data_IF_744854291105
#
_entry.id   IF_744854291105
#
_cell.length_a   1.000
_cell.length_b   1.000
_cell.length_c   1.000
_cell.angle_alpha   90.00
_cell.angle_beta   90.00
_cell.angle_gamma   90.00
#
_symmetry.space_group_name_H-M   'P 1'
#
loop_
_entity.id
_entity.type
_entity.pdbx_description
1 polymer ?
#
# COMPACT_ATOMS: atom_id res chain seq x y z
N UNK A 1 10.22 -12.62 -2.81
CA UNK A 1 9.29 -12.72 -4.08
C UNK A 1 8.05 -12.90 -3.12
N UNK A 2 6.74 -12.14 -3.49
CA UNK A 2 6.01 -12.15 -1.84
C UNK A 2 4.51 -12.73 -3.01
N UNK A 3 4.88 -14.02 -3.93
CA UNK A 3 3.55 -14.83 -4.47
C UNK A 3 2.30 -14.90 -4.05
N UNK A 4 2.42 -14.93 -2.29
CA UNK A 4 1.46 -15.41 -1.82
C UNK A 4 0.43 -13.41 -1.83
N UNK A 5 0.47 -12.55 -1.98
CA UNK A 5 -0.06 -11.60 -1.83
C UNK A 5 -1.02 -11.47 -3.43
N UNK A 6 -0.58 -12.07 -4.08
CA UNK A 6 -1.64 -12.41 -5.54
C UNK A 6 -2.66 -12.78 -5.23
N UNK A 7 -3.67 -12.57 -5.53
CA UNK A 7 -4.93 -12.99 -5.12
C UNK A 7 -6.14 -12.07 -5.30
N UNK A 8 -7.14 -12.29 -4.59
CA UNK A 8 -8.29 -11.39 -4.56
C UNK A 8 -8.92 -11.64 -3.12
N UNK A 9 -9.37 -10.48 -2.16
CA UNK A 9 -9.10 -9.94 -1.07
C UNK A 9 -10.37 -9.17 -1.10
N UNK A 10 -11.51 -9.48 -0.17
CA UNK A 10 -12.46 -8.58 0.26
C UNK A 10 -12.36 -7.91 1.76
N UNK A 11 -12.31 -7.13 1.68
CA UNK A 11 -12.22 -6.55 3.69
C UNK A 11 -13.34 -7.58 4.19
N UNK A 12 -12.57 -7.26 5.43
CA UNK A 12 -13.66 -7.99 6.72
C UNK A 12 -14.60 -7.40 6.87
N UNK A 13 -15.57 -6.41 6.74
CA UNK A 13 -16.70 -5.96 6.51
C UNK A 13 -17.61 -6.29 5.44
N UNK A 14 -16.70 -6.33 4.39
CA UNK A 14 -17.64 -6.77 3.03
C UNK A 14 -17.55 -6.03 1.84
N UNK A 15 -17.13 -4.55 2.64
CA UNK A 15 -17.26 -3.18 1.77
C UNK A 15 -16.48 -3.38 0.50
N UNK A 16 -15.26 -3.55 0.58
CA UNK A 16 -13.78 -3.23 -0.21
C UNK A 16 -13.53 -4.24 -0.69
N UNK A 17 -12.80 -4.11 -2.10
CA UNK A 17 -12.66 -5.32 -2.99
C UNK A 17 -11.65 -5.35 -3.75
N UNK A 18 -9.80 -5.83 -2.75
CA UNK A 18 -8.94 -5.74 -3.54
C UNK A 18 -8.42 -6.85 -4.82
N UNK A 19 -7.61 -6.56 -5.87
CA UNK A 19 -6.78 -7.36 -6.52
C UNK A 19 -5.85 -6.90 -6.73
N UNK A 20 -4.88 -8.31 -6.28
CA UNK A 20 -3.18 -8.30 -6.70
C UNK A 20 -3.02 -8.95 -8.09
N UNK A 21 -2.15 -8.35 -9.05
CA UNK A 21 -1.61 -9.27 -9.95
C UNK A 21 -0.22 -8.54 -10.18
N UNK A 22 0.29 -9.66 -10.55
CA UNK A 22 2.01 -9.32 -10.57
C UNK A 22 2.25 -8.94 -12.32
N UNK A 23 2.82 -7.78 -12.71
CA UNK A 23 3.14 -6.92 -13.59
C UNK A 23 4.33 -7.57 -14.04
N UNK A 24 5.60 -7.36 -13.29
CA UNK A 24 7.04 -7.80 -13.60
C UNK A 24 7.33 -8.33 -11.82
N UNK A 25 8.48 -8.34 -11.65
CA UNK A 25 9.38 -9.02 -10.57
C UNK A 25 9.63 -7.92 -9.63
N UNK A 26 9.02 -6.77 -10.07
CA UNK A 26 9.04 -5.65 -8.91
C UNK A 26 7.69 -4.68 -9.13
N UNK A 27 6.83 -4.84 -10.00
CA UNK A 27 5.75 -4.02 -9.90
C UNK A 27 4.50 -5.07 -9.93
N UNK A 28 3.67 -4.70 -9.34
CA UNK A 28 2.25 -4.88 -9.05
C UNK A 28 0.85 -4.15 -10.14
N UNK A 29 0.03 -4.81 -10.46
CA UNK A 29 -0.97 -4.11 -10.77
C UNK A 29 -1.99 -4.33 -9.95
N UNK A 30 -3.00 -3.31 -9.40
CA UNK A 30 -3.79 -3.32 -8.13
C UNK A 30 -5.14 -2.58 -8.61
N UNK A 31 -6.17 -3.03 -8.67
CA UNK A 31 -7.65 -3.40 -8.33
C UNK A 31 -8.30 -3.21 -7.46
N UNK A 32 -8.46 -1.54 -6.88
CA UNK A 32 -9.25 -1.81 -5.77
C UNK A 32 -10.39 -0.56 -5.58
N UNK A 33 -12.01 -1.12 -5.52
CA UNK A 33 -13.30 -0.70 -5.63
C UNK A 33 -13.77 -0.36 -6.91
N UNK A 34 -12.53 -0.89 -8.24
CA UNK A 34 -13.08 -0.17 -9.46
C UNK A 34 -12.19 0.79 -9.95
N UNK A 35 -11.16 1.49 -9.50
CA UNK A 35 -9.72 2.22 -9.94
C UNK A 35 -8.77 1.02 -9.95
N UNK A 36 -7.77 1.45 -10.55
CA UNK A 36 -6.62 0.66 -11.16
C UNK A 36 -5.24 1.72 -10.88
N UNK A 37 -4.56 1.16 -10.13
CA UNK A 37 -3.24 1.39 -9.39
C UNK A 37 -1.97 0.07 -9.91
N UNK A 38 -0.91 1.04 -10.00
CA UNK A 38 0.68 0.54 -10.28
C UNK A 38 1.09 0.55 -8.64
N UNK A 39 1.73 -0.64 -8.11
CA UNK A 39 2.02 -0.57 -7.13
C UNK A 39 3.47 -1.31 -7.17
N UNK A 40 4.43 -0.57 -6.43
CA UNK A 40 5.93 -0.71 -6.13
C UNK A 40 6.54 -0.82 -4.57
N UNK A 41 7.05 -1.73 -4.39
CA UNK A 41 7.88 -2.12 -3.22
C UNK A 41 9.12 -1.07 -3.06
N UNK A 42 9.33 -0.48 -1.62
CA UNK A 42 9.96 0.56 -1.33
C UNK A 42 10.65 0.05 -0.16
N UNK A 43 12.31 -0.03 0.50
CA UNK A 43 12.09 -0.51 1.67
C UNK A 43 12.81 0.97 2.48
N UNK A 44 12.33 1.58 3.21
CA UNK A 44 12.99 3.05 3.82
C UNK A 44 12.61 2.96 5.13
N UNK A 45 13.89 3.15 6.11
CA UNK A 45 14.37 3.00 7.36
C UNK A 45 13.83 1.62 8.08
N UNK A 46 14.39 0.72 7.45
CA UNK A 46 14.22 -0.73 7.44
C UNK A 46 12.69 -1.32 8.08
N UNK A 47 11.70 -0.19 7.30
CA UNK A 47 10.25 -0.39 7.20
C UNK A 47 9.85 -0.63 5.90
N UNK A 48 9.11 -2.23 5.31
CA UNK A 48 8.73 -2.30 3.93
C UNK A 48 7.59 -1.50 3.37
N UNK A 49 7.66 -0.33 2.91
CA UNK A 49 6.80 0.47 2.09
C UNK A 49 6.02 -0.06 0.84
N UNK A 50 5.24 0.61 0.36
CA UNK A 50 4.50 0.38 -1.01
C UNK A 50 3.79 1.60 -1.42
N UNK A 51 4.60 1.72 -2.61
CA UNK A 51 4.01 3.04 -3.19
C UNK A 51 2.82 2.57 -4.37
N UNK A 52 1.99 3.39 -4.22
CA UNK A 52 0.43 3.28 -5.26
C UNK A 52 0.73 4.38 -6.19
N UNK A 53 0.65 4.24 -7.23
CA UNK A 53 0.16 4.98 -8.19
C UNK A 53 -1.25 5.18 -8.92
N UNK A 54 -2.14 5.95 -8.88
CA UNK A 54 -2.83 5.71 -10.09
C UNK A 54 -2.74 6.08 -11.11
N UNK A 55 -3.56 5.38 -11.93
CA UNK A 55 -3.48 4.79 -13.43
C UNK A 55 -4.68 6.04 -14.24
N UNK A 56 -5.65 5.97 -13.33
CA UNK A 56 -6.96 6.54 -13.98
C UNK A 56 -6.40 7.86 -13.84
N UNK A 57 -5.43 8.77 -12.78
CA UNK A 57 -5.06 9.83 -12.85
C UNK A 57 -3.92 10.21 -14.11
N UNK A 58 -4.00 11.45 -14.74
CA UNK A 58 -3.29 12.23 -15.07
C UNK A 58 -1.95 12.87 -14.97
N UNK A 59 -2.70 13.19 -13.17
CA UNK A 59 -1.22 13.90 -12.44
C UNK A 59 -0.45 13.11 -11.68
N UNK A 60 -0.66 11.69 -11.74
CA UNK A 60 0.06 10.20 -11.51
C UNK A 60 0.10 10.60 -9.88
N UNK A 61 -1.34 10.44 -9.17
CA UNK A 61 -1.32 10.70 -7.52
C UNK A 61 -0.61 9.24 -6.71
N UNK A 62 0.35 9.40 -5.90
CA UNK A 62 0.82 8.37 -5.58
C UNK A 62 -0.04 8.23 -4.05
N UNK A 63 -0.01 7.18 -3.87
CA UNK A 63 -0.12 6.77 -2.03
C UNK A 63 1.15 5.87 -1.32
N UNK A 64 0.98 6.33 -0.40
CA UNK A 64 2.11 5.03 0.58
C UNK A 64 1.40 4.20 1.28
N UNK A 65 1.61 2.95 1.33
CA UNK A 65 0.88 1.96 2.39
C UNK A 65 2.16 1.38 2.67
N UNK A 66 1.82 0.95 3.75
CA UNK A 66 2.34 -0.36 4.10
C UNK A 66 1.32 -2.10 4.38
N UNK A 67 1.47 -2.87 4.52
CA UNK A 67 1.32 -3.97 4.17
C UNK A 67 1.54 -5.08 5.11
N UNK A 68 0.75 -6.38 5.98
CA UNK A 68 1.08 -7.02 6.32
C UNK A 68 0.14 -8.17 6.16
N UNK A 69 1.21 -9.43 5.13
CA UNK A 69 0.49 -10.55 5.49
C UNK A 69 0.33 -11.82 6.77
N UNK A 70 -0.78 -12.35 6.88
CA UNK A 70 -0.51 -13.79 7.92
C UNK A 70 0.07 -15.03 7.54
N UNK A 71 1.15 -15.46 8.15
CA UNK A 71 1.82 -16.68 7.95
C UNK A 71 0.93 -17.51 6.70
N UNK A 72 -0.20 -17.59 7.17
CA UNK A 72 -1.03 -18.72 6.60
C UNK A 72 -1.80 -17.77 5.11
N UNK A 73 -0.83 -16.53 4.91
CA UNK A 73 -1.14 -15.88 3.85
C UNK A 73 -3.25 -15.86 3.57
N UNK A 74 -3.56 -15.66 3.86
CA UNK A 74 -4.84 -15.53 4.32
C UNK A 74 -5.66 -14.32 4.51
N UNK A 75 -4.63 -13.43 5.41
CA UNK A 75 -5.04 -11.95 6.05
C UNK A 75 -3.89 -11.36 5.82
N UNK A 76 -4.85 -9.84 4.73
CA UNK A 76 -3.50 -9.14 4.45
C UNK A 76 -4.16 -7.85 5.26
N UNK A 77 -3.30 -7.14 5.91
CA UNK A 77 -3.41 -5.77 6.79
C UNK A 77 -3.06 -4.61 6.44
N UNK A 78 -3.58 -3.57 5.48
CA UNK A 78 -3.01 -2.41 5.40
C UNK A 78 -3.62 -1.29 5.94
N UNK A 79 -2.15 -0.58 5.63
CA UNK A 79 -2.13 1.13 6.64
C UNK A 79 -1.62 1.96 5.80
N UNK A 80 -2.62 3.09 5.25
CA UNK A 80 -1.88 4.24 4.67
C UNK A 80 -1.05 5.58 5.56
N UNK A 81 -0.19 5.67 4.77
CA UNK A 81 0.36 7.11 5.63
C UNK A 81 -1.02 7.96 5.94
N UNK A 82 -0.80 8.64 7.30
CA UNK A 82 -1.13 9.36 8.00
C UNK A 82 -0.62 11.16 7.08
N UNK A 83 -1.66 11.81 6.69
CA UNK A 83 -1.24 13.07 5.39
C UNK A 83 -1.42 14.09 6.32
N UNK A 84 -1.89 13.83 7.78
CA UNK A 84 -0.83 14.92 9.26
C UNK A 84 0.80 14.97 9.07
N UNK A 85 1.15 13.78 8.96
CA UNK A 85 2.64 13.25 9.38
C UNK A 85 2.93 13.32 8.14
N UNK A 86 2.84 12.73 6.51
CA UNK A 86 3.33 12.90 5.37
C UNK A 86 2.56 13.70 4.52
N UNK A 87 2.07 14.92 4.29
CA UNK A 87 1.13 15.72 3.41
C UNK A 87 1.53 15.22 2.00
N UNK A 88 -0.07 14.56 1.65
CA UNK A 88 -0.52 14.26 0.09
C UNK A 88 0.06 14.95 -1.23
N UNK A 89 0.70 16.35 -0.56
CA UNK A 89 1.23 17.16 -1.74
C UNK A 89 2.57 17.22 -1.62
N UNK A 90 3.15 16.35 -1.62
CA UNK A 90 4.51 16.37 -1.09
C UNK A 90 4.80 15.25 -2.42
N UNK A 91 5.25 15.65 -3.49
CA UNK A 91 5.73 14.91 -4.85
C UNK A 91 6.90 14.48 -4.57
N UNK A 92 7.88 15.15 -4.36
CA UNK A 92 9.59 14.88 -3.79
C UNK A 92 9.68 13.36 -3.09
N UNK A 93 10.04 12.26 -3.96
CA UNK A 93 10.82 11.19 -3.12
C UNK A 93 11.76 11.14 -2.19
N UNK A 94 12.39 11.96 -2.28
CA UNK A 94 13.92 12.35 -1.07
C UNK A 94 12.95 13.11 -0.14
N UNK A 95 11.84 13.87 0.04
CA UNK A 95 11.77 14.63 1.32
C UNK A 95 10.59 13.77 1.92
N UNK A 96 9.60 13.07 0.84
CA UNK A 96 8.77 11.86 1.62
C UNK A 96 9.85 10.72 2.45
N UNK A 97 10.82 10.30 1.78
CA UNK A 97 11.91 9.69 2.41
C UNK A 97 12.61 9.97 3.79
N UNK A 98 12.90 11.43 3.97
CA UNK A 98 12.76 12.15 4.43
C UNK A 98 12.24 12.07 5.82
N UNK A 99 10.76 12.44 5.92
CA UNK A 99 9.88 12.19 6.20
C UNK A 99 9.06 10.93 7.10
N UNK A 100 9.69 10.04 6.43
CA UNK A 100 9.02 8.57 6.65
C UNK A 100 10.49 8.19 7.81
N UNK A 101 11.64 8.36 7.53
CA UNK A 101 12.88 8.39 8.34
C UNK A 101 12.94 8.98 9.76
N UNK A 102 12.62 9.97 9.53
CA UNK A 102 12.13 11.16 10.97
C UNK A 102 11.13 11.00 11.84
N UNK A 103 10.15 10.55 11.14
CA UNK A 103 9.31 9.86 11.77
C UNK A 103 8.82 8.02 12.03
N UNK A 104 9.64 7.29 11.79
CA UNK A 104 10.06 5.79 11.77
C UNK A 104 9.08 5.43 13.38
N UNK A 105 9.64 6.33 14.15
CA UNK A 105 9.18 5.75 15.87
C UNK A 105 8.08 6.37 16.17
N UNK A 106 7.37 6.87 15.07
CA UNK A 106 5.99 7.90 15.52
C UNK A 106 5.10 7.13 15.15
N UNK A 107 3.89 6.72 16.38
CA UNK A 107 2.60 5.86 16.43
C UNK A 107 1.79 6.36 15.35
N UNK A 108 1.87 7.65 15.07
CA UNK A 108 0.54 8.25 14.46
C UNK A 108 0.84 8.72 13.18
N UNK A 109 2.30 7.68 12.67
CA UNK A 109 2.80 7.92 11.29
C UNK A 109 1.67 6.91 10.45
N UNK A 110 0.79 6.18 10.80
CA UNK A 110 0.26 5.70 9.79
C UNK A 110 -1.02 5.41 10.34
N UNK A 111 -2.33 5.75 9.03
CA UNK A 111 -3.50 6.17 9.39
C UNK A 111 -4.47 4.45 10.09
N UNK A 112 -5.39 4.20 9.81
CA UNK A 112 -6.44 3.19 10.24
C UNK A 112 -5.80 1.63 9.27
N UNK A 113 -6.06 0.89 9.85
CA UNK A 113 -5.73 0.01 9.17
C UNK A 113 -6.64 -0.71 9.11
N UNK A 114 -6.71 -1.53 7.70
CA UNK A 114 -8.22 -2.03 6.94
C UNK A 114 -7.53 -3.34 6.63
N UNK A 115 -8.65 -4.32 7.26
CA UNK A 115 -8.09 -6.08 7.22
C UNK A 115 -8.65 -6.54 6.04
N UNK A 116 -7.97 -7.37 4.94
CA UNK A 116 -8.73 -8.26 3.94
C UNK A 116 -8.58 -9.94 4.42
N UNK A 117 -9.43 -10.07 3.83
CA UNK A 117 -9.58 -11.99 3.48
C UNK A 117 -9.53 -12.52 2.19
N UNK A 118 -8.29 -13.08 2.10
CA UNK A 118 -8.05 -13.54 0.56
C UNK A 118 -9.64 -14.53 0.16
N UNK A 119 -9.79 -14.20 -0.75
CA UNK A 119 -10.82 -15.10 -1.94
C UNK A 119 -10.27 -16.68 -1.69
N UNK A 120 -11.04 -17.34 -1.85
CA UNK A 120 -10.11 -18.88 -2.38
C UNK A 120 -10.65 -18.99 -3.57
#
# INVERSE_FOLDING_TARGET
>A
MQTQLLGDWTSTDGKENLKLRRLDDSVYVVYYDGDLFRAYHSDVAETPFTTVQDLNSIDRKYAYVVWKLSDDGRTLKLRSLNDKVVPKETKDSATVVELLRKNASNPELFGEEIEFRKEK
#
